data_IF_034892179760
#
_entry.id   IF_034892179760
#
_cell.length_a   1.000
_cell.length_b   1.000
_cell.length_c   1.000
_cell.angle_alpha   90.00
_cell.angle_beta   90.00
_cell.angle_gamma   90.00
#
_symmetry.space_group_name_H-M   'P 1'
#
loop_
_entity.id
_entity.type
_entity.pdbx_description
1 polymer ?
#
# COMPACT_ATOMS: atom_id res chain seq x y z
N UNK A 1 -42.74 16.88 16.02
CA UNK A 1 -41.71 17.30 15.04
C UNK A 1 -40.72 17.55 15.58
N UNK A 2 -39.77 16.45 15.25
CA UNK A 2 -38.04 16.85 15.17
C UNK A 2 -37.42 15.63 14.72
N UNK A 3 -36.78 15.71 13.39
CA UNK A 3 -36.91 14.97 12.31
C UNK A 3 -35.36 15.58 12.36
N UNK A 4 -34.23 15.78 13.04
CA UNK A 4 -32.95 16.24 12.84
C UNK A 4 -31.90 15.64 12.99
N UNK A 5 -31.86 14.22 13.90
CA UNK A 5 -30.55 14.03 14.60
C UNK A 5 -30.00 12.69 13.83
N UNK A 6 -30.82 12.29 12.54
CA UNK A 6 -30.29 11.00 11.93
C UNK A 6 -29.60 11.12 10.94
N UNK A 7 -29.43 12.34 10.16
CA UNK A 7 -28.24 12.44 9.36
C UNK A 7 -26.88 12.75 9.61
N UNK A 8 -26.01 12.81 11.08
CA UNK A 8 -24.46 13.28 11.21
C UNK A 8 -23.82 11.90 11.62
N UNK A 9 -24.37 10.99 11.90
CA UNK A 9 -23.75 9.90 12.15
C UNK A 9 -23.50 8.55 11.03
N UNK A 10 -24.19 9.44 9.69
CA UNK A 10 -23.63 8.14 8.58
C UNK A 10 -22.41 8.56 7.86
N UNK A 11 -22.12 9.77 7.86
CA UNK A 11 -21.06 10.18 7.09
C UNK A 11 -19.24 9.94 7.36
N UNK A 12 -19.29 9.38 8.60
CA UNK A 12 -18.06 9.16 9.05
C UNK A 12 -17.05 7.97 8.66
N UNK A 13 -17.36 7.30 7.37
CA UNK A 13 -16.66 6.23 7.47
C UNK A 13 -16.74 6.15 6.04
N UNK A 14 -17.45 6.44 4.67
CA UNK A 14 -17.48 6.18 3.65
C UNK A 14 -16.58 6.22 2.73
N UNK A 15 -15.25 7.03 3.16
CA UNK A 15 -14.15 7.27 2.28
C UNK A 15 -13.03 6.48 2.65
N UNK A 16 -13.09 5.85 3.13
CA UNK A 16 -11.64 5.19 4.59
C UNK A 16 -10.93 3.88 3.24
N UNK A 17 -11.29 3.94 1.91
CA UNK A 17 -10.70 3.21 1.21
C UNK A 17 -9.44 4.03 0.59
N UNK A 18 -8.25 4.19 0.77
CA UNK A 18 -7.38 5.26 -0.15
C UNK A 18 -6.97 3.99 -1.25
N UNK A 19 -6.56 5.23 -2.25
CA UNK A 19 -5.91 4.52 -3.45
C UNK A 19 -4.45 4.62 -3.42
N UNK A 20 -3.72 3.09 -3.49
CA UNK A 20 -2.61 3.37 -3.15
C UNK A 20 -1.37 4.13 -4.20
N UNK A 21 -2.05 4.21 -5.52
CA UNK A 21 -1.02 5.36 -6.46
C UNK A 21 -1.78 6.59 -6.07
N UNK A 22 -2.72 7.79 -5.81
CA UNK A 22 -2.42 9.25 -5.86
C UNK A 22 -3.11 9.19 -4.24
N UNK A 23 -3.32 8.67 -3.46
CA UNK A 23 -3.57 8.71 -1.85
C UNK A 23 -4.67 9.71 -1.66
N UNK A 24 -6.00 9.25 -2.56
CA UNK A 24 -7.32 9.84 -2.74
C UNK A 24 -8.25 8.81 -1.93
N UNK A 25 -9.15 9.30 -0.79
CA UNK A 25 -9.89 8.60 -0.59
C UNK A 25 -11.42 8.31 -1.34
N UNK A 26 -11.70 6.92 -1.57
CA UNK A 26 -12.44 6.58 -2.08
C UNK A 26 -13.42 5.80 -1.21
N UNK A 27 -14.87 5.74 -1.71
CA UNK A 27 -16.02 5.08 -1.17
C UNK A 27 -15.55 3.24 -0.92
N UNK A 28 -16.30 3.02 0.80
CA UNK A 28 -16.68 1.35 0.68
C UNK A 28 -16.54 0.77 -0.30
N UNK A 29 -15.89 -0.48 -1.63
CA UNK A 29 -16.38 -0.78 -2.14
C UNK A 29 -16.06 -0.38 -3.17
N UNK A 30 -15.23 0.29 -3.75
CA UNK A 30 -15.19 0.93 -4.69
C UNK A 30 -14.09 0.18 -5.88
N UNK A 31 -14.70 -0.50 -6.58
CA UNK A 31 -13.48 -0.71 -7.72
C UNK A 31 -12.45 -0.22 -7.82
N UNK A 32 -12.37 0.96 -8.79
CA UNK A 32 -11.45 1.68 -9.05
C UNK A 32 -11.34 3.11 -8.17
N UNK A 33 -10.55 3.65 -8.27
CA UNK A 33 -10.14 5.20 -8.03
C UNK A 33 -10.53 6.05 -8.61
N UNK A 34 -11.93 7.25 -8.10
CA UNK A 34 -12.45 8.18 -8.65
C UNK A 34 -11.43 9.13 -9.38
N UNK A 35 -10.57 8.97 -8.96
CA UNK A 35 -8.99 10.57 -9.97
C UNK A 35 -8.38 9.41 -10.65
N UNK A 36 -7.26 8.75 -10.29
CA UNK A 36 -6.53 8.32 -11.05
C UNK A 36 -6.82 6.81 -11.91
N UNK A 37 -8.16 6.72 -11.63
CA UNK A 37 -8.70 5.26 -12.47
C UNK A 37 -8.28 3.84 -12.09
N UNK A 38 -6.78 3.94 -11.05
CA UNK A 38 -6.87 2.55 -10.78
C UNK A 38 -7.41 1.39 -10.58
N UNK A 39 -7.34 0.30 -10.93
CA UNK A 39 -8.08 -0.54 -9.70
C UNK A 39 -7.15 -0.93 -8.64
N UNK A 40 -8.77 -0.76 -7.37
CA UNK A 40 -8.34 -0.86 -6.29
C UNK A 40 -8.67 -2.28 -5.49
N UNK A 41 -9.41 -3.50 -6.31
CA UNK A 41 -9.15 -4.56 -5.56
C UNK A 41 -7.90 -5.32 -6.04
N UNK A 42 -7.04 -4.65 -6.89
CA UNK A 42 -5.93 -5.12 -7.38
C UNK A 42 -4.75 -5.40 -5.98
N UNK A 43 -5.18 -4.13 -5.11
CA UNK A 43 -3.98 -4.18 -4.18
C UNK A 43 -4.24 -5.22 -3.01
N UNK A 44 -3.45 -6.17 -2.56
CA UNK A 44 -3.49 -6.94 -1.56
C UNK A 44 -3.14 -6.15 -0.37
N UNK A 45 -1.80 -5.82 -0.47
CA UNK A 45 -1.64 -4.94 1.17
C UNK A 45 -0.86 -3.83 0.43
N UNK A 46 -1.09 -2.78 1.45
CA UNK A 46 -0.18 -0.90 1.15
C UNK A 46 0.51 -1.51 2.78
N UNK A 47 1.52 -0.66 2.73
CA UNK A 47 2.58 -0.65 3.91
C UNK A 47 3.12 1.14 3.81
N UNK A 48 2.54 2.07 4.54
CA UNK A 48 3.24 2.80 4.78
C UNK A 48 4.72 3.43 5.64
N UNK A 49 5.56 3.74 4.73
CA UNK A 49 7.30 3.98 5.33
C UNK A 49 7.17 5.23 5.32
N UNK A 50 8.59 5.48 6.24
CA UNK A 50 9.21 6.81 5.99
C UNK A 50 9.94 7.26 4.73
N UNK A 51 10.66 6.31 4.08
CA UNK A 51 11.36 6.23 2.51
C UNK A 51 10.47 6.30 1.27
N UNK A 52 9.44 5.37 1.39
CA UNK A 52 8.87 4.89 0.47
C UNK A 52 7.86 4.27 0.93
N UNK A 53 6.41 4.53 0.06
CA UNK A 53 5.47 3.75 0.31
C UNK A 53 5.26 2.00 -0.38
N UNK A 54 5.11 0.95 0.37
CA UNK A 54 4.86 -0.33 -0.17
C UNK A 54 3.70 -0.60 -0.91
N UNK A 55 3.46 -0.74 -2.33
CA UNK A 55 1.98 -2.13 -2.39
C UNK A 55 2.44 -2.70 -2.99
N UNK A 56 1.50 -4.04 -2.43
CA UNK A 56 2.12 -5.45 -2.68
C UNK A 56 0.64 -6.22 -4.05
N UNK A 57 0.53 -5.49 -4.73
CA UNK A 57 -0.36 -6.12 -5.79
C UNK A 57 -1.00 -7.59 -5.98
N UNK A 58 -1.59 -8.00 -6.61
CA UNK A 58 -1.81 -9.49 -7.33
C UNK A 58 -0.94 -9.59 -8.36
N UNK A 59 0.15 -8.54 -9.18
CA UNK A 59 0.85 -8.72 -10.28
C UNK A 59 2.29 -8.30 -10.17
N UNK A 60 2.28 -7.68 -8.58
CA UNK A 60 3.49 -6.78 -8.76
C UNK A 60 3.78 -6.25 -7.08
N UNK A 61 5.17 -5.69 -6.81
CA UNK A 61 5.71 -4.99 -5.87
C UNK A 61 5.65 -3.90 -6.48
N UNK A 62 4.98 -2.71 -5.82
CA UNK A 62 5.28 -1.10 -6.13
C UNK A 62 5.91 -0.45 -5.07
N UNK A 63 6.74 0.57 -5.23
CA UNK A 63 7.58 0.97 -4.68
C UNK A 63 7.24 2.10 -5.03
N UNK A 64 6.64 3.49 -3.68
CA UNK A 64 6.39 4.53 -3.79
C UNK A 64 7.60 6.35 -3.35
N UNK A 65 8.38 6.43 -3.83
CA UNK A 65 8.95 7.18 -3.26
C UNK A 65 8.96 8.51 -2.96
N UNK A 66 9.12 8.52 -1.40
CA UNK A 66 8.91 9.72 -1.07
C UNK A 66 10.27 10.98 -0.65
N UNK A 67 9.96 11.80 -0.79
CA UNK A 67 10.76 13.06 -0.01
C UNK A 67 11.49 12.90 1.20
N UNK A 68 12.80 13.36 1.25
CA UNK A 68 13.27 13.28 2.33
C UNK A 68 13.23 13.91 3.37
N UNK A 69 12.12 15.00 2.81
CA UNK A 69 11.76 15.96 3.78
C UNK A 69 10.48 16.04 3.97
N UNK A 70 9.70 15.30 4.60
CA UNK A 70 8.02 15.15 4.62
C UNK A 70 7.31 14.01 3.83
N UNK A 71 6.17 13.67 3.78
CA UNK A 71 5.88 12.54 3.50
C UNK A 71 5.49 12.44 2.03
N UNK A 72 5.20 13.43 1.33
CA UNK A 72 5.02 13.67 -0.08
C UNK A 72 5.99 12.80 -0.90
N UNK A 73 4.99 12.29 -2.15
CA UNK A 73 5.97 11.14 -3.11
C UNK A 73 6.52 12.11 -4.03
N UNK A 74 7.61 11.91 -4.35
CA UNK A 74 8.32 11.81 -5.82
C UNK A 74 7.90 11.86 -6.85
N UNK A 75 6.62 11.49 -6.82
CA UNK A 75 6.47 10.64 -8.44
C UNK A 75 7.18 9.67 -9.00
N UNK A 76 8.63 9.53 -8.49
CA UNK A 76 9.15 8.16 -8.62
C UNK A 76 8.57 7.15 -8.38
N UNK A 77 8.83 5.79 -9.09
CA UNK A 77 7.96 4.65 -8.99
C UNK A 77 8.93 3.50 -9.19
N UNK A 78 9.25 2.76 -8.43
CA UNK A 78 9.63 1.22 -8.83
C UNK A 78 8.76 0.81 -8.98
N UNK A 79 8.51 -0.35 -10.29
CA UNK A 79 7.91 -1.86 -10.64
C UNK A 79 8.55 -2.80 -10.23
N UNK A 80 7.93 -4.13 -9.64
CA UNK A 80 8.41 -5.15 -9.81
C UNK A 80 7.63 -6.62 -10.16
N UNK A 81 7.31 -6.84 -11.17
CA UNK A 81 6.33 -8.20 -11.55
C UNK A 81 6.34 -9.11 -11.06
N UNK A 82 5.85 -10.14 -10.22
CA UNK A 82 5.91 -10.80 -9.49
C UNK A 82 6.63 -11.89 -10.31
N UNK A 83 6.19 -12.00 -11.39
CA UNK A 83 6.54 -13.45 -12.28
C UNK A 83 8.13 -13.26 -12.66
N UNK A 84 9.22 -12.08 -12.23
CA UNK A 84 10.16 -11.45 -12.33
C UNK A 84 10.85 -11.67 -10.65
N UNK A 85 10.43 -11.66 -9.89
CA UNK A 85 10.66 -12.01 -8.60
C UNK A 85 11.53 -13.34 -8.35
N UNK A 86 12.72 -13.40 -7.77
CA UNK A 86 13.00 -14.97 -7.88
C UNK A 86 13.70 -14.62 -6.38
N UNK A 87 14.33 -15.68 -5.87
CA UNK A 87 14.69 -15.78 -4.59
C UNK A 87 14.51 -14.59 -3.38
N UNK A 88 13.23 -14.87 -2.58
CA UNK A 88 12.65 -13.89 -2.09
C UNK A 88 13.19 -14.02 -0.28
N UNK A 89 13.67 -13.04 0.05
CA UNK A 89 14.57 -13.61 1.87
C UNK A 89 13.85 -12.49 2.48
N UNK A 90 14.24 -12.33 4.16
CA UNK A 90 13.63 -11.32 5.19
C UNK A 90 15.30 -11.31 5.46
N UNK A 91 15.90 -10.69 5.31
CA UNK A 91 16.97 -10.39 5.75
C UNK A 91 16.82 -9.51 7.40
N UNK A 92 18.26 -9.15 7.85
CA UNK A 92 18.40 -9.08 9.24
C UNK A 92 18.05 -7.18 9.27
N UNK A 93 17.50 -6.63 10.13
CA UNK A 93 17.24 -5.24 10.58
C UNK A 93 16.14 -4.62 9.51
N UNK A 94 15.09 -5.75 9.50
CA UNK A 94 13.97 -5.69 8.62
C UNK A 94 14.08 -5.80 6.98
N UNK A 95 14.73 -5.91 6.52
CA UNK A 95 15.13 -5.75 4.87
C UNK A 95 14.53 -6.86 4.28
N UNK A 96 13.40 -6.68 3.26
CA UNK A 96 13.18 -7.52 2.44
C UNK A 96 13.56 -7.66 0.84
N UNK A 97 14.34 -8.70 0.81
CA UNK A 97 15.53 -8.77 -0.43
C UNK A 97 14.31 -9.62 -1.67
N UNK A 98 14.94 -9.80 -2.73
CA UNK A 98 15.21 -10.57 -3.06
C UNK A 98 15.74 -10.18 -4.74
N UNK A 99 15.22 -11.34 -5.94
CA UNK A 99 16.41 -10.96 -7.29
C UNK A 99 15.08 -10.48 -8.13
N UNK A 100 15.79 -9.46 -8.74
CA UNK A 100 14.91 -9.14 -9.92
C UNK A 100 15.52 -8.74 -11.49
N UNK A 101 15.21 -9.78 -12.60
CA UNK A 101 15.49 -10.06 -13.87
C UNK A 101 17.14 -9.69 -13.39
N UNK A 102 17.53 -10.77 -12.19
CA UNK A 102 19.43 -11.11 -11.83
C UNK A 102 19.80 -10.25 -10.98
N UNK A 103 18.90 -9.42 -10.86
CA UNK A 103 19.85 -8.06 -10.06
C UNK A 103 19.58 -7.83 -8.54
N UNK A 104 20.05 -7.40 -7.60
CA UNK A 104 19.49 -8.22 -5.97
C UNK A 104 18.92 -6.80 -5.72
N UNK A 105 17.58 -6.87 -5.29
CA UNK A 105 16.91 -5.81 -4.69
C UNK A 105 16.81 -5.87 -3.59
N UNK A 106 16.81 -4.59 -2.83
CA UNK A 106 17.07 -4.71 -0.88
C UNK A 106 16.01 -3.61 -0.86
N UNK A 107 14.79 -3.68 -0.38
CA UNK A 107 13.71 -3.36 0.49
C UNK A 107 14.19 -2.56 2.08
N UNK A 108 14.41 -1.72 2.39
CA UNK A 108 14.33 -1.70 4.10
C UNK A 108 12.77 -1.22 4.11
N UNK A 109 12.52 -2.07 5.47
CA UNK A 109 11.04 -1.76 5.72
C UNK A 109 11.14 -1.22 7.43
N UNK A 110 9.85 -0.35 7.56
CA UNK A 110 10.04 -0.44 9.08
C UNK A 110 9.57 -1.78 9.42
N UNK A 111 10.24 -1.97 11.07
CA UNK A 111 9.70 -2.84 11.67
C UNK A 111 8.43 -3.31 12.37
N UNK A 112 7.63 -2.33 12.14
CA UNK A 112 6.18 -2.40 12.45
C UNK A 112 5.50 -3.00 10.88
N UNK A 113 6.16 -2.78 9.74
CA UNK A 113 5.26 -3.49 8.85
C UNK A 113 5.81 -4.50 8.78
N UNK A 114 6.76 -5.18 8.98
CA UNK A 114 6.78 -6.82 8.86
C UNK A 114 5.99 -7.31 9.98
N UNK A 115 5.54 -6.54 11.03
CA UNK A 115 5.17 -7.19 12.29
C UNK A 115 3.33 -7.28 12.00
N UNK A 116 3.21 -6.32 11.07
CA UNK A 116 1.58 -6.29 10.42
C UNK A 116 1.38 -8.02 9.82
N UNK A 117 2.59 -8.52 9.50
CA UNK A 117 2.27 -9.95 9.20
C UNK A 117 1.64 -11.12 9.81
N UNK A 118 2.20 -10.68 11.47
CA UNK A 118 1.98 -12.09 12.15
C UNK A 118 0.40 -12.15 13.28
N UNK A 119 -0.64 -11.14 12.64
CA UNK A 119 -1.53 -11.60 13.06
C UNK A 119 -2.55 -11.97 12.46
N UNK A 120 -2.48 -11.90 11.03
CA UNK A 120 -3.01 -13.26 10.43
C UNK A 120 -3.28 -14.58 9.89
N UNK A 121 -2.55 -15.10 10.91
CA UNK A 121 -2.57 -16.49 11.46
C UNK A 121 -3.62 -16.98 12.69
N UNK A 122 -5.12 -16.50 12.28
CA UNK A 122 -5.64 -17.55 12.96
C UNK A 122 -6.60 -18.15 12.10
N UNK A 123 -6.35 -19.27 11.65
CA UNK A 123 -7.67 -19.61 11.44
C UNK A 123 -8.60 -20.30 12.51
#
# INVERSE_FOLDING_TARGET
MKMEDSKEKKVKNQFDLICPECGVGNSKGSKNCLVCGKNLEDTVAFLEDDSFDLEISKDAIIEYRKTFWGDNRTGKVNKYSLNKIENVEFGPSSRFIFIYNGKRIVLPLKEENLRKKKKKKKF
#
